data_IF_807256649086
#
_entry.id   IF_807256649086
#
_cell.length_a   1.000
_cell.length_b   1.000
_cell.length_c   1.000
_cell.angle_alpha   90.00
_cell.angle_beta   90.00
_cell.angle_gamma   90.00
#
_symmetry.space_group_name_H-M   'P 1'
#
loop_
_entity.id
_entity.type
_entity.pdbx_description
1 polymer ?
#
# COMPACT_ATOMS: atom_id res chain seq x y z
N UNK A 1 -0.25 28.39 -4.01
CA UNK A 1 -0.05 27.85 -3.95
C UNK A 1 -0.15 27.08 -4.23
N UNK A 2 0.30 26.64 -4.07
CA UNK A 2 0.20 26.04 -3.68
C UNK A 2 0.05 24.97 -3.38
N UNK A 3 0.16 24.56 -2.81
CA UNK A 3 0.42 23.93 -2.50
C UNK A 3 0.04 22.92 -2.66
N UNK A 4 -0.47 22.51 -2.72
CA UNK A 4 -0.55 21.39 -2.94
C UNK A 4 -0.96 20.80 -3.25
N UNK A 5 -0.60 20.45 -3.51
CA UNK A 5 -0.75 19.03 -3.86
C UNK A 5 -0.37 18.30 -3.71
N UNK A 6 0.17 18.21 -2.32
CA UNK A 6 0.22 17.54 -1.20
C UNK A 6 -1.06 16.75 -1.55
N UNK A 7 -1.60 15.52 -1.89
CA UNK A 7 -2.12 14.35 -1.00
C UNK A 7 -2.17 14.75 0.59
N UNK A 8 -3.59 15.88 1.17
CA UNK A 8 -3.31 15.79 2.62
C UNK A 8 -4.32 15.10 3.23
N UNK A 9 -4.31 14.40 4.63
CA UNK A 9 -5.30 14.01 4.98
C UNK A 9 -6.46 14.77 5.22
N UNK A 10 -6.68 16.14 5.19
CA UNK A 10 -7.22 16.76 5.41
C UNK A 10 -8.46 16.42 3.99
N UNK A 11 -8.19 16.38 2.93
CA UNK A 11 -9.77 16.62 1.86
C UNK A 11 -10.10 14.53 2.02
N UNK A 12 -10.74 14.26 1.36
CA UNK A 12 -11.81 13.26 2.17
C UNK A 12 -11.06 11.93 0.88
N UNK A 13 -10.22 11.97 -0.31
CA UNK A 13 -10.03 11.18 -0.67
C UNK A 13 -8.54 10.78 -0.10
N UNK A 14 -7.86 11.85 0.77
CA UNK A 14 -6.80 11.02 1.88
C UNK A 14 -7.05 10.71 2.71
N UNK A 15 -8.26 11.10 3.32
CA UNK A 15 -8.48 10.35 4.50
C UNK A 15 -8.98 8.82 4.38
N UNK A 16 -10.17 8.95 3.32
CA UNK A 16 -9.84 7.35 2.67
C UNK A 16 -8.88 6.74 2.65
N UNK A 17 -7.91 6.78 1.79
CA UNK A 17 -6.64 6.26 1.40
C UNK A 17 -6.12 5.95 3.15
N UNK A 18 -5.99 7.21 3.49
CA UNK A 18 -4.93 6.40 4.97
C UNK A 18 -6.05 5.60 5.75
N UNK A 19 -7.34 5.41 5.76
CA UNK A 19 -8.16 4.48 6.66
C UNK A 19 -7.82 3.10 6.10
N UNK A 20 -8.00 3.39 4.52
CA UNK A 20 -7.40 1.96 4.09
C UNK A 20 -6.29 1.56 4.38
N UNK A 21 -5.57 2.40 4.21
CA UNK A 21 -4.30 1.65 4.62
C UNK A 21 -3.78 1.09 5.95
N UNK A 22 -4.91 1.42 7.21
CA UNK A 22 -4.86 0.84 8.36
C UNK A 22 -5.13 0.12 8.45
N UNK A 23 -6.44 -0.05 8.10
CA UNK A 23 -7.29 -1.47 7.85
C UNK A 23 -6.51 -2.55 6.98
N UNK A 24 -6.13 -2.30 6.23
CA UNK A 24 -5.44 -3.12 5.60
C UNK A 24 -4.12 -3.86 6.22
N UNK A 25 -3.49 -3.11 6.56
CA UNK A 25 -2.49 -3.22 7.27
C UNK A 25 -2.72 -4.02 8.69
N UNK A 26 -3.75 -4.07 9.18
CA UNK A 26 -4.24 -4.76 10.43
C UNK A 26 -4.79 -5.47 9.91
N UNK A 27 -5.74 -5.71 8.83
CA UNK A 27 -5.81 -7.06 8.27
C UNK A 27 -4.56 -8.09 7.88
N UNK A 28 -3.76 -7.79 7.39
CA UNK A 28 -2.60 -8.45 7.11
C UNK A 28 -2.17 -9.05 7.84
N UNK A 29 -1.79 -8.69 9.16
CA UNK A 29 -1.21 -8.90 10.35
C UNK A 29 -1.75 -9.73 10.89
N UNK A 30 -3.78 -9.33 11.30
CA UNK A 30 -4.65 -10.23 12.10
C UNK A 30 -4.58 -11.56 11.02
N UNK A 31 -4.77 -11.75 9.54
CA UNK A 31 -4.97 -13.19 9.14
C UNK A 31 -3.32 -13.69 8.43
N UNK A 32 -2.19 -12.91 8.63
CA UNK A 32 -1.27 -13.29 7.39
C UNK A 32 0.17 -13.52 8.55
N UNK A 33 0.19 -13.18 9.57
CA UNK A 33 1.65 -12.85 10.66
C UNK A 33 2.37 -14.34 10.01
N UNK A 34 1.66 -15.62 9.74
CA UNK A 34 2.17 -16.30 9.92
C UNK A 34 2.82 -16.88 8.23
N UNK A 35 2.16 -16.25 7.08
CA UNK A 35 2.92 -16.22 6.38
C UNK A 35 4.37 -15.51 5.92
N UNK A 36 4.93 -16.34 5.39
CA UNK A 36 6.41 -16.23 5.51
C UNK A 36 6.87 -14.81 5.08
N UNK A 37 5.84 -14.49 3.39
CA UNK A 37 6.28 -13.41 2.55
C UNK A 37 5.21 -12.49 3.04
N UNK A 38 4.01 -12.50 3.36
CA UNK A 38 3.67 -11.77 3.59
C UNK A 38 3.67 -10.57 5.72
N UNK A 39 4.11 -11.57 6.12
CA UNK A 39 4.49 -10.87 7.39
C UNK A 39 5.87 -9.84 7.21
N UNK A 40 6.52 -10.21 6.06
CA UNK A 40 7.30 -8.80 6.16
C UNK A 40 6.76 -7.88 5.62
N UNK A 41 5.29 -7.51 4.72
CA UNK A 41 4.88 -6.27 3.87
C UNK A 41 4.57 -5.65 4.98
N UNK A 42 5.35 -4.09 4.55
CA UNK A 42 4.91 -2.96 5.56
C UNK A 42 4.22 -1.84 4.19
N UNK A 43 2.90 -1.69 4.66
CA UNK A 43 2.39 -0.27 3.91
C UNK A 43 2.85 0.96 3.92
N UNK A 44 3.59 1.54 3.18
CA UNK A 44 3.94 2.93 3.49
C UNK A 44 3.23 3.91 2.76
N UNK A 45 2.33 3.77 2.31
CA UNK A 45 1.57 4.95 1.63
C UNK A 45 0.39 4.32 1.07
N UNK A 46 -0.48 5.37 0.72
CA UNK A 46 -1.97 5.05 -0.08
C UNK A 46 -2.34 6.48 -0.60
N UNK A 47 -2.52 6.36 -2.21
CA UNK A 47 -3.26 7.12 -3.15
C UNK A 47 -4.80 6.19 -3.62
N UNK A 48 -5.83 7.36 -3.58
CA UNK A 48 -7.28 7.39 -3.68
C UNK A 48 -6.79 8.08 -5.35
N UNK A 49 -7.68 7.12 -5.86
CA UNK A 49 -8.34 7.75 -7.24
C UNK A 49 -9.60 7.51 -7.52
N UNK A 50 -10.20 8.16 -9.07
CA UNK A 50 -11.19 7.59 -9.41
C UNK A 50 -12.31 8.05 -8.40
N UNK A 51 -12.34 9.00 -7.76
CA UNK A 51 -13.72 9.25 -6.72
C UNK A 51 -13.68 8.64 -5.78
N UNK A 52 -12.59 7.70 -5.16
CA UNK A 52 -12.57 6.96 -4.33
C UNK A 52 -12.89 5.38 -4.76
N UNK A 53 -12.52 5.38 -5.49
CA UNK A 53 -13.31 3.75 -6.14
C UNK A 53 -12.07 2.57 -6.48
N UNK A 54 -10.65 3.76 -6.16
CA UNK A 54 -9.41 2.77 -6.67
C UNK A 54 -8.34 3.18 -5.55
N UNK A 55 -7.85 2.38 -5.03
CA UNK A 55 -6.69 2.72 -3.98
C UNK A 55 -5.65 2.13 -4.27
N UNK A 56 -4.37 2.76 -4.08
CA UNK A 56 -3.42 1.85 -4.48
C UNK A 56 -2.22 1.93 -3.31
N UNK A 57 -1.87 0.94 -3.11
CA UNK A 57 -1.07 0.60 -1.70
C UNK A 57 -0.04 0.23 -1.98
N UNK A 58 0.97 0.91 -1.37
CA UNK A 58 2.17 0.80 -2.00
C UNK A 58 3.19 0.14 -0.34
N UNK A 59 3.82 -0.39 -0.93
CA UNK A 59 4.16 -1.41 0.24
C UNK A 59 6.08 -1.71 0.32
N UNK A 60 6.46 -1.78 1.21
CA UNK A 60 8.15 -2.39 1.11
C UNK A 60 7.76 -3.80 1.82
N UNK A 61 9.17 -4.75 1.11
CA UNK A 61 9.27 -5.94 1.68
C UNK A 61 10.79 -6.28 2.60
N UNK A 62 10.66 -7.14 3.09
CA UNK A 62 11.71 -7.68 3.82
C UNK A 62 12.46 -8.92 3.16
N UNK A 63 11.26 -9.65 1.95
CA UNK A 63 11.79 -10.21 1.48
C UNK A 63 12.30 -9.76 0.22
N UNK A 64 13.34 -9.99 -0.53
CA UNK A 64 13.69 -8.98 -1.98
C UNK A 64 13.24 -9.48 -3.09
N UNK A 65 12.61 -10.31 -3.01
CA UNK A 65 12.11 -11.37 -4.25
C UNK A 65 10.85 -10.87 -4.68
N UNK A 66 10.64 -9.52 -5.15
CA UNK A 66 9.60 -8.17 -5.51
C UNK A 66 8.36 -8.90 -6.24
N UNK A 67 8.71 -10.13 -7.21
CA UNK A 67 7.64 -10.87 -7.81
C UNK A 67 7.16 -11.76 -7.25
N UNK A 68 7.99 -12.80 -6.10
CA UNK A 68 6.92 -13.30 -5.71
C UNK A 68 6.07 -12.10 -4.59
N UNK A 69 6.68 -11.87 -3.87
CA UNK A 69 5.87 -10.64 -3.17
C UNK A 69 4.86 -10.61 -3.65
N UNK A 70 4.37 -9.65 -5.09
CA UNK A 70 3.66 -9.36 -5.35
C UNK A 70 2.60 -9.75 -5.67
N UNK A 71 2.74 -11.25 -6.29
CA UNK A 71 2.20 -12.12 -6.53
C UNK A 71 1.48 -12.98 -5.51
N UNK A 72 2.06 -12.87 -4.48
CA UNK A 72 1.01 -13.46 -3.14
C UNK A 72 0.85 -12.29 -2.29
N UNK A 73 0.87 -10.90 -2.83
CA UNK A 73 -0.22 -9.91 -2.31
C UNK A 73 -1.55 -9.84 -3.28
N UNK A 74 -1.07 -10.02 -4.95
CA UNK A 74 -2.16 -10.33 -5.48
C UNK A 74 -3.43 -11.57 -5.15
N UNK A 75 -2.38 -12.81 -4.44
CA UNK A 75 -3.02 -13.85 -4.57
C UNK A 75 -4.47 -13.58 -3.49
N UNK A 76 -4.30 -12.32 -2.74
CA UNK A 76 -5.06 -12.29 -0.81
C UNK A 76 -5.79 -11.34 -1.37
N UNK A 77 -5.96 -10.28 -2.35
CA UNK A 77 -6.15 -9.33 -2.71
C UNK A 77 -7.79 -9.36 -2.41
N UNK A 78 -7.92 -10.95 -3.05
CA UNK A 78 -10.01 -10.63 -2.71
C UNK A 78 -10.45 -10.84 -1.24
N UNK A 79 -9.48 -12.02 -0.53
CA UNK A 79 -9.67 -12.03 0.49
C UNK A 79 -9.60 -10.32 1.51
N UNK A 80 -8.83 -9.53 1.89
CA UNK A 80 -8.69 -8.55 1.96
C UNK A 80 -9.43 -8.03 1.55
N UNK A 81 -9.91 -7.39 0.46
CA UNK A 81 -11.06 -6.48 0.09
C UNK A 81 -12.48 -7.03 1.20
N UNK A 82 -12.47 -8.44 1.05
CA UNK A 82 -13.60 -9.19 1.85
C UNK A 82 -14.01 -8.57 3.17
N UNK A 83 -12.28 -8.77 4.06
CA UNK A 83 -12.16 -7.61 4.89
C UNK A 83 -12.58 -6.85 5.52
N UNK A 84 -11.76 -5.81 4.66
CA UNK A 84 -11.88 -4.55 4.53
C UNK A 84 -13.34 -4.11 4.47
N UNK A 85 -14.31 -4.68 3.65
CA UNK A 85 -15.28 -4.48 3.68
C UNK A 85 -16.23 -4.12 4.96
N UNK A 86 -16.23 -5.81 5.32
CA UNK A 86 -16.49 -5.79 7.04
C UNK A 86 -16.19 -4.69 7.73
N UNK A 87 -14.97 -4.42 7.87
CA UNK A 87 -14.01 -3.55 8.59
C UNK A 87 -14.36 -2.02 8.41
N UNK A 88 -14.79 -2.04 7.12
CA UNK A 88 -15.36 0.03 6.70
C UNK A 88 -16.71 0.34 7.01
N UNK A 89 -17.27 -0.94 7.29
CA UNK A 89 -18.59 -0.71 7.59
C UNK A 89 -19.64 0.46 6.18
N UNK A 90 -18.91 0.20 4.85
CA UNK A 90 -19.74 1.41 3.71
C UNK A 90 -20.37 0.19 2.81
N UNK A 91 -21.01 1.43 2.09
CA UNK A 91 -21.24 0.96 1.41
C UNK A 91 -20.78 0.06 -0.01
N UNK A 92 -19.97 1.14 -0.52
CA UNK A 92 -18.73 0.85 -1.25
C UNK A 92 -17.46 0.78 -0.88
N UNK A 93 -16.83 -0.33 -1.32
CA UNK A 93 -15.26 -0.39 -0.87
C UNK A 93 -14.44 -0.19 -2.21
N UNK A 94 -13.46 0.44 -2.08
CA UNK A 94 -12.55 0.57 -3.26
C UNK A 94 -11.75 -0.64 -3.49
N UNK A 95 -11.36 -0.67 -4.68
CA UNK A 95 -10.93 -1.91 -5.29
C UNK A 95 -9.36 -1.06 -4.75
N UNK A 96 -8.57 -2.63 -4.42
CA UNK A 96 -7.33 -2.33 -4.20
C UNK A 96 -6.19 -2.71 -4.98
N UNK A 97 -4.90 -2.17 -4.82
CA UNK A 97 -3.80 -2.54 -6.02
C UNK A 97 -2.59 -2.68 -4.97
N UNK A 98 -1.29 -3.61 -4.85
CA UNK A 98 -0.34 -3.22 -3.95
C UNK A 98 0.65 -3.01 -4.98
N UNK A 99 1.54 -1.84 -4.61
CA UNK A 99 2.39 -1.58 -5.54
C UNK A 99 3.80 -1.51 -4.98
N UNK A 100 4.84 -2.26 -5.02
CA UNK A 100 6.15 -1.87 -4.42
C UNK A 100 6.55 -0.41 -4.61
N UNK A 101 6.55 0.03 -3.45
CA UNK A 101 7.56 1.26 -3.74
C UNK A 101 9.26 1.14 -3.27
N UNK A 102 9.76 1.79 -4.73
CA UNK A 102 11.18 1.34 -4.85
C UNK A 102 12.06 2.65 -4.68
N UNK A 103 11.40 3.58 -3.57
CA UNK A 103 11.94 5.31 -3.39
C UNK A 103 13.43 4.69 -2.85
N UNK A 104 13.80 3.84 -1.80
CA UNK A 104 14.74 3.36 -1.25
C UNK A 104 15.90 3.25 -2.39
N UNK A 105 15.44 1.85 -3.15
CA UNK A 105 16.60 1.25 -3.95
C UNK A 105 16.87 2.38 -5.38
N UNK A 106 16.26 3.51 -5.58
CA UNK A 106 16.03 5.01 -6.60
C UNK A 106 16.85 5.59 -5.85
N UNK A 107 16.91 5.58 -4.65
CA UNK A 107 17.96 6.77 -3.75
C UNK A 107 18.94 5.78 -3.32
N UNK A 108 19.22 4.88 -3.22
CA UNK A 108 20.44 4.54 -3.40
C UNK A 108 21.31 4.01 -4.32
N UNK A 109 20.78 3.77 -5.79
CA UNK A 109 21.10 3.86 -6.82
C UNK A 109 22.01 4.87 -7.48
N UNK A 110 21.33 6.21 -6.83
CA UNK A 110 21.75 7.69 -6.99
C UNK A 110 22.78 7.89 -6.46
N UNK A 111 23.02 7.18 -4.99
CA UNK A 111 24.07 7.77 -4.27
C UNK A 111 25.61 7.00 -4.52
N UNK A 112 25.08 5.55 -4.78
CA UNK A 112 26.24 4.96 -5.88
C UNK A 112 27.01 6.31 -6.98
N UNK A 113 25.75 6.24 -7.76
CA UNK A 113 26.28 7.12 -9.04
C UNK A 113 26.79 8.19 -8.79
N UNK A 114 26.33 9.11 -7.67
CA UNK A 114 27.29 9.76 -7.58
C UNK A 114 28.28 10.28 -6.56
N UNK A 115 28.77 8.50 -5.90
CA UNK A 115 29.84 7.90 -5.57
C UNK A 115 31.64 8.69 -6.07
N UNK A 116 30.83 7.53 -7.65
CA UNK A 116 31.14 7.40 -8.33
C UNK A 116 31.74 8.77 -9.96
N UNK A 117 31.45 9.77 -9.31
CA UNK A 117 31.94 11.00 -9.73
C UNK A 117 33.34 11.35 -8.96
#
# INVERSE_FOLDING_TARGET
MPRKQMPNNSNRAGRVASKVQTLVAEILRDNYSDDKILSGVSLVGAVAHGGLQFVRLFYYSRDENIPAVQHRLDAVTRMVRFELAARMNQKYVPEIKFEYDDTLERASRIDALLENL
#
